data_IF_178296034932
#
_entry.id   IF_178296034932
#
_cell.length_a   1.000
_cell.length_b   1.000
_cell.length_c   1.000
_cell.angle_alpha   90.00
_cell.angle_beta   90.00
_cell.angle_gamma   90.00
#
_symmetry.space_group_name_H-M   'P 1'
#
loop_
_entity.id
_entity.type
_entity.pdbx_description
1 polymer ?
#
# COMPACT_ATOMS: atom_id res chain seq x y z
N UNK A 1 -33.19 4.12 14.30
CA UNK A 1 -32.91 5.25 14.73
C UNK A 1 -32.97 6.31 14.13
N UNK A 2 -33.86 7.22 14.75
CA UNK A 2 -34.90 8.61 14.23
C UNK A 2 -33.55 9.18 13.40
N UNK A 3 -33.77 10.04 12.33
CA UNK A 3 -33.68 10.73 11.23
C UNK A 3 -32.92 11.83 12.09
N UNK A 4 -33.48 12.54 13.06
CA UNK A 4 -32.86 13.67 13.83
C UNK A 4 -31.20 13.48 13.87
N UNK A 5 -31.23 12.28 14.45
CA UNK A 5 -29.69 11.43 14.97
C UNK A 5 -29.00 11.44 13.46
N UNK A 6 -29.08 10.93 12.53
CA UNK A 6 -28.40 10.93 11.54
C UNK A 6 -28.05 12.25 10.96
N UNK A 7 -28.87 13.35 11.11
CA UNK A 7 -28.85 14.77 10.47
C UNK A 7 -27.55 15.33 11.50
N UNK A 8 -28.01 15.14 12.58
CA UNK A 8 -27.02 15.71 13.72
C UNK A 8 -25.82 14.98 13.45
N UNK A 9 -25.31 13.79 13.70
CA UNK A 9 -24.32 13.27 13.07
C UNK A 9 -23.62 13.50 11.49
N UNK A 10 -24.21 14.02 10.60
CA UNK A 10 -24.07 14.75 9.26
C UNK A 10 -23.78 16.11 9.86
N UNK A 11 -23.90 16.57 9.95
CA UNK A 11 -24.00 18.02 10.54
C UNK A 11 -22.78 18.54 11.61
N UNK A 12 -22.45 17.06 12.57
CA UNK A 12 -21.33 16.84 13.57
C UNK A 12 -20.21 16.48 12.68
N UNK A 13 -20.58 15.82 11.34
CA UNK A 13 -19.19 15.39 10.39
C UNK A 13 -18.97 16.56 9.62
N UNK A 14 -19.71 16.93 8.84
CA UNK A 14 -19.42 18.59 8.12
C UNK A 14 -18.85 19.47 9.18
N UNK A 15 -19.67 19.67 10.24
CA UNK A 15 -18.74 20.75 11.13
C UNK A 15 -17.37 20.47 11.56
N UNK A 16 -17.35 19.05 12.04
CA UNK A 16 -15.82 18.59 12.20
C UNK A 16 -14.82 18.49 10.97
N UNK A 17 -15.36 18.32 9.73
CA UNK A 17 -14.92 18.30 8.34
C UNK A 17 -14.32 20.06 8.05
N UNK A 18 -15.17 20.78 8.02
CA UNK A 18 -14.83 22.12 8.10
C UNK A 18 -14.00 23.05 9.50
N UNK A 19 -13.64 22.44 10.41
CA UNK A 19 -12.94 22.52 11.41
C UNK A 19 -11.53 22.23 11.41
N UNK A 20 -11.63 20.90 10.59
CA UNK A 20 -10.18 20.26 10.67
C UNK A 20 -9.31 21.00 9.13
N UNK A 21 -10.66 21.37 8.36
CA UNK A 21 -9.91 22.29 7.17
C UNK A 21 -9.47 23.42 7.65
N UNK A 22 -10.21 24.33 8.80
CA UNK A 22 -9.57 25.27 9.58
C UNK A 22 -8.34 25.09 10.21
N UNK A 23 -7.93 23.99 10.36
CA UNK A 23 -6.62 23.69 11.68
C UNK A 23 -5.50 23.18 10.71
N UNK A 24 -5.94 22.67 9.57
CA UNK A 24 -5.01 22.14 8.34
C UNK A 24 -4.81 23.14 7.60
N UNK A 25 -4.04 24.31 7.63
CA UNK A 25 -3.12 25.10 7.20
C UNK A 25 -1.61 24.77 6.36
N UNK A 26 -2.02 23.35 5.81
CA UNK A 26 -1.07 22.98 4.72
C UNK A 26 -1.55 22.01 3.46
N UNK A 27 -1.00 22.62 2.33
CA UNK A 27 -1.65 22.48 1.01
C UNK A 27 -2.31 22.72 0.37
N UNK A 28 -3.71 23.82 0.98
CA UNK A 28 -4.45 24.50 -0.17
C UNK A 28 -4.59 25.88 0.05
N UNK A 29 -4.39 26.81 -0.85
CA UNK A 29 -4.40 28.55 -1.27
C UNK A 29 -6.05 28.57 -0.37
N UNK A 30 -5.97 29.92 0.44
CA UNK A 30 -6.86 30.03 1.04
C UNK A 30 -7.87 30.39 0.55
N UNK A 31 -8.11 30.90 -0.90
CA UNK A 31 -9.34 31.03 -1.59
C UNK A 31 -9.65 29.75 -2.04
N UNK A 32 -9.27 28.39 -2.17
CA UNK A 32 -10.30 27.31 -2.18
C UNK A 32 -10.76 26.69 -1.36
N UNK A 33 -9.70 26.79 0.02
CA UNK A 33 -10.81 26.59 1.49
C UNK A 33 -11.64 27.15 1.09
N UNK A 34 -11.66 28.95 0.95
CA UNK A 34 -13.18 29.57 1.23
C UNK A 34 -14.25 28.91 0.50
N UNK A 35 -13.80 28.48 -0.84
CA UNK A 35 -14.95 27.78 -1.72
C UNK A 35 -15.15 27.25 -1.63
N UNK A 36 -14.26 25.73 -1.44
CA UNK A 36 -14.85 24.35 -0.43
C UNK A 36 -15.89 24.32 0.54
N UNK A 37 -15.18 25.91 1.87
CA UNK A 37 -16.36 25.76 2.78
C UNK A 37 -17.52 26.29 2.35
N UNK A 38 -17.87 26.90 0.92
CA UNK A 38 -19.16 27.67 0.81
C UNK A 38 -19.43 26.70 0.22
N UNK A 39 -19.72 25.97 -0.78
CA UNK A 39 -19.99 24.44 -0.83
C UNK A 39 -20.53 23.60 0.31
N UNK A 40 -19.87 23.44 1.30
CA UNK A 40 -20.38 22.76 2.11
C UNK A 40 -21.55 23.21 2.69
N UNK A 41 -21.80 25.00 2.89
CA UNK A 41 -22.83 25.47 3.41
C UNK A 41 -24.04 25.13 2.19
N UNK A 42 -23.45 25.51 1.12
CA UNK A 42 -25.05 25.65 0.22
C UNK A 42 -25.40 24.25 0.24
N UNK A 43 -24.73 23.12 0.36
CA UNK A 43 -25.22 21.27 0.50
C UNK A 43 -25.71 21.26 2.30
N UNK A 44 -25.23 22.10 3.12
CA UNK A 44 -26.13 22.42 4.43
C UNK A 44 -27.33 23.13 4.43
N UNK A 45 -27.59 24.06 3.69
CA UNK A 45 -29.09 24.63 3.31
C UNK A 45 -29.66 24.14 2.41
N UNK A 46 -29.53 23.10 1.29
CA UNK A 46 -30.12 22.43 0.39
C UNK A 46 -30.29 20.94 1.32
N UNK A 47 -30.17 20.32 1.58
CA UNK A 47 -30.31 19.01 3.14
C UNK A 47 -30.99 20.00 3.81
N UNK A 48 -31.18 21.49 4.63
CA UNK A 48 -32.26 21.79 5.47
C UNK A 48 -33.33 21.94 5.17
N UNK A 49 -33.63 22.45 3.48
CA UNK A 49 -34.73 22.91 2.59
C UNK A 49 -35.25 21.62 2.14
N UNK A 50 -34.68 20.45 1.89
CA UNK A 50 -35.23 19.07 1.64
C UNK A 50 -35.74 18.25 2.65
N UNK A 51 -35.43 18.64 4.13
CA UNK A 51 -36.11 18.02 5.10
C UNK A 51 -37.56 17.67 5.19
N UNK A 52 -38.47 18.31 4.18
CA UNK A 52 -40.18 18.21 3.67
C UNK A 52 -40.37 17.12 2.70
N UNK A 53 -39.83 16.29 2.59
CA UNK A 53 -39.96 15.25 1.37
C UNK A 53 -39.12 13.73 2.01
N UNK A 54 -40.22 12.58 1.38
CA UNK A 54 -39.69 11.15 1.93
C UNK A 54 -38.54 10.88 2.08
N UNK A 55 -38.28 10.20 3.13
CA UNK A 55 -36.81 9.74 4.08
C UNK A 55 -36.37 8.67 2.98
N UNK A 56 -36.43 8.04 2.27
CA UNK A 56 -35.90 7.02 1.37
C UNK A 56 -35.47 7.51 0.07
N UNK A 57 -35.88 8.72 -0.49
CA UNK A 57 -35.59 9.61 -1.84
C UNK A 57 -34.64 10.23 -0.95
N UNK A 58 -34.32 10.44 0.09
CA UNK A 58 -33.32 11.82 0.35
C UNK A 58 -31.92 11.29 0.69
N UNK A 59 -32.12 9.90 1.68
CA UNK A 59 -30.76 8.86 1.98
C UNK A 59 -30.24 8.60 0.43
N UNK A 60 -31.00 8.18 -0.23
CA UNK A 60 -30.23 7.83 -1.98
C UNK A 60 -29.13 9.14 -2.56
N UNK A 61 -29.88 10.28 -2.79
CA UNK A 61 -29.44 11.42 -2.94
C UNK A 61 -28.16 12.34 -2.04
N UNK A 62 -28.09 11.75 -0.67
CA UNK A 62 -27.00 12.00 -0.11
C UNK A 62 -26.34 11.20 -0.27
N UNK A 63 -26.14 9.71 -0.65
CA UNK A 63 -25.38 8.67 -1.00
C UNK A 63 -24.65 9.27 -1.97
N UNK A 64 -25.47 9.98 -3.48
CA UNK A 64 -25.09 10.03 -4.67
C UNK A 64 -23.88 11.20 -4.52
N UNK A 65 -24.81 12.56 -3.60
CA UNK A 65 -23.65 13.61 -3.22
C UNK A 65 -22.43 12.92 -2.95
N UNK A 66 -22.33 12.14 -1.92
CA UNK A 66 -21.38 11.58 -1.54
C UNK A 66 -20.30 10.60 -2.32
N UNK A 67 -20.93 10.07 -2.68
CA UNK A 67 -20.02 9.45 -3.85
C UNK A 67 -19.62 10.15 -4.88
N UNK A 68 -20.09 10.96 -5.27
CA UNK A 68 -20.10 12.32 -5.88
C UNK A 68 -18.61 13.06 -5.84
N UNK A 69 -18.82 13.54 -4.41
CA UNK A 69 -17.97 14.16 -3.78
C UNK A 69 -16.35 13.27 -3.38
N UNK A 70 -16.41 12.22 -3.47
CA UNK A 70 -15.84 11.15 -3.28
C UNK A 70 -14.90 11.05 -4.37
N UNK A 71 -15.88 11.00 -5.63
CA UNK A 71 -15.34 10.63 -7.23
C UNK A 71 -14.30 12.25 -7.66
N UNK A 72 -15.09 13.68 -7.45
CA UNK A 72 -14.60 14.89 -7.13
C UNK A 72 -13.33 14.83 -6.57
N UNK A 73 -13.47 14.42 -5.21
CA UNK A 73 -12.02 14.79 -4.35
C UNK A 73 -10.69 13.49 -5.53
N UNK A 74 -11.42 12.12 -5.45
CA UNK A 74 -10.50 11.20 -6.59
C UNK A 74 -9.91 11.71 -8.24
N UNK A 75 -10.64 13.12 -8.71
CA UNK A 75 -10.88 13.07 -9.74
C UNK A 75 -9.97 14.23 -9.81
N UNK A 76 -10.05 15.38 -8.68
CA UNK A 76 -8.79 16.32 -8.15
C UNK A 76 -7.63 16.41 -8.72
N UNK A 77 -7.25 14.44 -8.77
CA UNK A 77 -5.51 13.90 -9.48
C UNK A 77 -5.46 14.76 -10.94
N UNK A 78 -6.18 15.47 -11.21
CA UNK A 78 -6.22 16.13 -12.39
C UNK A 78 -6.07 17.89 -12.46
N UNK A 79 -6.05 18.43 -11.55
CA UNK A 79 -5.80 19.56 -11.49
C UNK A 79 -4.03 19.64 -10.79
N UNK A 80 -3.26 20.38 -11.35
CA UNK A 80 -2.01 20.60 -11.63
C UNK A 80 -1.32 20.41 -10.14
N UNK A 81 -1.26 18.98 -10.04
CA UNK A 81 -0.26 18.39 -9.00
C UNK A 81 1.61 19.10 -9.44
N UNK A 82 1.94 20.26 -8.49
CA UNK A 82 3.39 20.62 -8.59
C UNK A 82 3.98 19.60 -7.99
N UNK A 83 4.72 18.97 -9.04
CA UNK A 83 5.89 17.95 -9.03
C UNK A 83 5.92 16.62 -7.22
N UNK A 84 5.81 15.65 -8.30
CA UNK A 84 5.56 14.47 -7.64
C UNK A 84 6.87 13.76 -6.56
N UNK A 85 7.61 14.94 -6.78
CA UNK A 85 8.79 14.74 -5.54
C UNK A 85 8.38 15.01 -4.35
N UNK A 86 8.19 13.77 -3.44
CA UNK A 86 7.21 14.06 -1.98
C UNK A 86 7.96 15.36 -1.84
N UNK A 87 7.17 16.42 -1.08
CA UNK A 87 7.96 17.51 -0.01
C UNK A 87 8.73 16.80 0.51
N UNK A 88 9.86 17.37 1.03
CA UNK A 88 10.43 17.26 2.19
C UNK A 88 8.98 17.32 3.49
N UNK A 89 8.80 15.95 3.71
CA UNK A 89 7.51 16.03 4.94
C UNK A 89 8.86 16.15 6.12
N UNK A 90 8.50 17.22 6.91
CA UNK A 90 9.00 17.30 8.28
C UNK A 90 8.16 17.09 9.19
N UNK A 91 8.33 15.97 9.60
CA UNK A 91 7.65 15.00 10.29
C UNK A 91 7.75 16.10 11.97
N UNK A 92 6.54 16.06 12.15
CA UNK A 92 6.57 17.15 13.89
C UNK A 92 6.31 16.18 15.39
N UNK A 93 7.67 15.44 15.39
CA UNK A 93 7.04 14.79 16.87
C UNK A 93 7.00 15.94 17.85
N UNK A 94 5.91 15.33 18.57
CA UNK A 94 6.24 15.78 19.75
C UNK A 94 6.50 15.08 21.00
N UNK A 95 8.08 15.03 21.30
CA UNK A 95 8.62 14.42 22.65
C UNK A 95 8.42 15.89 23.79
N UNK A 96 7.52 15.49 24.93
CA UNK A 96 7.72 15.99 26.36
C UNK A 96 8.80 17.20 26.91
N UNK A 97 9.86 17.27 25.77
CA UNK A 97 11.12 18.23 26.13
C UNK A 97 11.19 19.35 24.99
N UNK A 98 11.41 18.54 24.18
CA UNK A 98 11.80 19.46 23.04
C UNK A 98 11.34 19.22 21.32
N UNK A 99 10.73 19.98 21.05
CA UNK A 99 10.13 19.99 19.14
C UNK A 99 11.32 19.28 18.31
N UNK A 100 11.51 18.45 18.04
CA UNK A 100 12.57 18.36 16.53
C UNK A 100 12.12 18.01 15.50
N UNK A 101 12.17 18.85 14.28
CA UNK A 101 11.81 18.53 13.02
C UNK A 101 12.61 17.48 12.33
N UNK A 102 12.51 16.54 11.68
CA UNK A 102 13.16 15.79 11.07
C UNK A 102 12.33 15.68 9.23
N UNK A 103 13.56 16.32 8.59
CA UNK A 103 13.56 16.07 7.48
C UNK A 103 13.85 14.54 6.59
N UNK A 104 12.72 14.34 5.65
CA UNK A 104 13.37 12.92 4.81
C UNK A 104 14.30 12.94 4.25
N UNK A 105 15.20 13.80 4.36
CA UNK A 105 16.48 14.01 3.68
C UNK A 105 17.83 12.88 4.80
N UNK A 106 17.31 13.21 5.53
CA UNK A 106 18.14 12.37 6.47
C UNK A 106 17.97 11.00 6.96
N UNK A 107 17.01 10.19 6.56
CA UNK A 107 16.81 9.28 6.87
C UNK A 107 18.19 8.16 5.58
N UNK A 108 18.80 7.34 7.16
CA UNK A 108 19.80 6.84 6.29
C UNK A 108 19.03 5.22 5.86
N UNK A 109 20.09 5.02 4.15
CA UNK A 109 19.45 3.65 3.79
C UNK A 109 19.86 2.21 4.29
N UNK A 110 18.88 1.47 4.94
CA UNK A 110 19.33 0.38 5.79
C UNK A 110 19.62 -0.67 5.19
N UNK A 111 18.88 -0.41 3.77
CA UNK A 111 19.94 -1.49 2.92
C UNK A 111 21.17 -1.75 2.44
N UNK A 112 22.06 -0.62 3.06
CA UNK A 112 23.52 -0.38 2.63
C UNK A 112 24.42 -1.74 3.67
N UNK A 113 23.45 -2.03 4.67
CA UNK A 113 24.22 -2.98 5.72
C UNK A 113 23.68 -4.56 5.46
N UNK A 114 23.14 -4.20 4.78
CA UNK A 114 22.05 -6.04 4.51
C UNK A 114 23.32 -6.61 3.74
N UNK A 115 23.60 -8.05 4.48
CA UNK A 115 24.64 -8.84 4.14
C UNK A 115 24.41 -9.24 2.73
N UNK A 116 23.01 -9.68 2.40
CA UNK A 116 22.48 -10.85 1.33
C UNK A 116 22.69 -10.08 -0.50
N UNK A 117 23.04 -9.00 0.17
CA UNK A 117 22.86 -7.97 -1.22
C UNK A 117 23.38 -8.34 -2.51
N UNK A 118 25.01 -8.85 -2.25
CA UNK A 118 24.83 -9.26 -3.70
C UNK A 118 24.24 -10.83 -4.79
N UNK A 119 23.41 -11.40 -3.88
CA UNK A 119 22.70 -12.44 -4.54
C UNK A 119 21.15 -12.99 -4.48
N UNK A 120 20.56 -11.93 -3.97
CA UNK A 120 19.19 -11.63 -4.13
C UNK A 120 18.50 -10.67 -4.85
N UNK A 121 19.13 -9.73 -5.13
CA UNK A 121 18.69 -8.27 -6.10
C UNK A 121 19.71 -8.66 -7.50
N UNK A 122 20.21 -9.50 -7.47
CA UNK A 122 21.13 -9.68 -8.34
C UNK A 122 19.97 -10.98 -9.55
N UNK A 123 19.64 -10.33 -10.75
CA UNK A 123 19.70 -10.82 -11.68
C UNK A 123 18.37 -11.85 -11.58
N UNK A 124 17.55 -11.90 -11.09
CA UNK A 124 15.96 -12.61 -11.92
C UNK A 124 15.60 -11.37 -12.45
N UNK A 125 15.08 -11.83 -13.72
CA UNK A 125 14.13 -11.16 -14.98
C UNK A 125 12.63 -10.43 -14.18
N UNK A 126 12.98 -9.54 -13.32
CA UNK A 126 11.71 -9.04 -13.06
C UNK A 126 11.74 -8.20 -14.11
N UNK A 127 10.88 -8.27 -14.85
CA UNK A 127 10.84 -6.85 -16.18
C UNK A 127 10.58 -5.71 -15.48
N UNK A 128 10.64 -4.70 -16.53
CA UNK A 128 10.31 -3.41 -16.52
C UNK A 128 9.89 -2.71 -15.49
N UNK A 129 10.09 -1.94 -14.63
CA UNK A 129 9.10 -2.04 -13.28
C UNK A 129 8.18 -0.20 -13.40
N UNK A 130 6.97 -0.65 -13.74
CA UNK A 130 5.70 0.58 -14.13
C UNK A 130 4.57 -0.34 -13.60
N UNK A 131 3.44 0.28 -12.68
CA UNK A 131 2.38 -0.77 -12.06
C UNK A 131 1.50 0.47 -12.99
N UNK A 132 0.18 -0.48 -13.43
CA UNK A 132 -1.16 0.17 -14.66
C UNK A 132 -1.68 0.88 -13.03
N UNK A 133 -2.56 2.18 -13.38
CA UNK A 133 -4.02 2.10 -13.00
C UNK A 133 -4.75 1.85 -13.51
N UNK A 134 -5.79 0.69 -12.62
CA UNK A 134 -7.16 -0.09 -12.81
C UNK A 134 -7.88 1.29 -13.87
N UNK A 135 -8.01 0.92 -15.28
CA UNK A 135 -9.01 1.42 -15.75
C UNK A 135 -10.21 0.21 -15.79
N UNK A 136 -11.67 0.18 -15.79
CA UNK A 136 -12.34 -0.37 -15.51
C UNK A 136 -12.66 -0.77 -17.22
N UNK A 137 -12.34 -2.14 -17.89
CA UNK A 137 -13.42 -2.31 -19.18
C UNK A 137 -13.67 -3.38 -19.27
N UNK A 138 -14.82 -3.67 -19.71
CA UNK A 138 -15.63 -4.63 -19.83
C UNK A 138 -15.12 -5.25 -21.14
N UNK A 139 -15.93 -6.11 -21.21
CA UNK A 139 -15.58 -7.62 -22.32
C UNK A 139 -15.03 -7.06 -23.80
N UNK A 140 -13.74 -7.18 -24.95
CA UNK A 140 -14.29 -8.00 -25.85
C UNK A 140 -12.84 -9.01 -26.25
N UNK A 141 -13.26 -9.59 -26.70
CA UNK A 141 -12.80 -11.12 -27.03
C UNK A 141 -11.99 -11.20 -28.31
N UNK A 142 -10.53 -11.64 -28.31
CA UNK A 142 -10.08 -12.13 -29.83
C UNK A 142 -8.57 -12.34 -29.70
N UNK A 143 -7.72 -13.41 -30.02
CA UNK A 143 -6.76 -13.81 -30.53
C UNK A 143 -5.57 -13.81 -29.46
N UNK A 144 -5.53 -15.11 -28.52
CA UNK A 144 -4.04 -15.68 -27.95
C UNK A 144 -4.32 -17.01 -28.80
N UNK A 145 -3.30 -17.09 -29.53
CA UNK A 145 -2.44 -18.50 -29.68
C UNK A 145 -1.24 -18.45 -29.54
N UNK A 146 -0.48 -19.68 -29.06
CA UNK A 146 0.49 -19.90 -29.06
C UNK A 146 1.05 -19.58 -27.55
N UNK A 147 1.64 -20.02 -26.36
CA UNK A 147 2.91 -19.88 -26.04
C UNK A 147 2.54 -19.37 -24.73
N UNK A 148 1.68 -19.96 -23.57
CA UNK A 148 2.02 -20.26 -21.69
C UNK A 148 0.87 -21.02 -21.21
N UNK A 149 0.84 -21.99 -21.64
CA UNK A 149 0.08 -22.98 -20.41
C UNK A 149 0.33 -22.50 -18.96
N UNK A 150 0.07 -21.72 -18.50
CA UNK A 150 -0.26 -22.34 -16.64
C UNK A 150 -0.67 -21.09 -15.77
N UNK A 151 -2.01 -21.15 -16.59
CA UNK A 151 -2.83 -19.36 -15.91
C UNK A 151 -4.42 -20.07 -16.04
N UNK A 152 -4.98 -19.93 -14.55
CA UNK A 152 -6.53 -20.20 -14.30
C UNK A 152 -7.27 -21.95 -14.39
N UNK A 153 -6.30 -22.87 -13.62
CA UNK A 153 -6.91 -24.08 -13.61
C UNK A 153 -7.56 -23.47 -12.24
N UNK A 154 -9.26 -24.50 -11.99
CA UNK A 154 -9.38 -24.78 -10.38
C UNK A 154 -8.54 -25.28 -9.87
N UNK A 155 -8.42 -25.06 -8.52
CA UNK A 155 -7.88 -25.33 -7.53
C UNK A 155 -8.09 -27.14 -7.27
N UNK A 156 -7.09 -27.75 -7.26
CA UNK A 156 -6.78 -29.37 -7.58
C UNK A 156 -7.47 -29.44 -6.78
N UNK A 157 -8.30 -31.09 -6.68
CA UNK A 157 -9.31 -31.65 -5.21
C UNK A 157 -8.45 -31.38 -3.93
N UNK A 158 -7.24 -31.90 -3.85
CA UNK A 158 -5.92 -31.64 -2.68
C UNK A 158 -5.95 -30.27 -1.92
N UNK A 159 -6.01 -29.72 -3.09
CA UNK A 159 -5.68 -28.42 -2.94
C UNK A 159 -6.99 -27.46 -2.36
N UNK A 160 -8.05 -27.74 -2.53
CA UNK A 160 -9.43 -27.56 -1.91
C UNK A 160 -9.96 -27.87 -0.56
N UNK A 161 -9.16 -29.49 -0.46
CA UNK A 161 -9.36 -30.08 0.69
C UNK A 161 -8.60 -29.61 1.98
N UNK A 162 -7.07 -29.04 1.29
CA UNK A 162 -6.35 -28.38 2.14
C UNK A 162 -6.39 -26.89 2.95
N UNK A 163 -7.37 -26.45 1.80
CA UNK A 163 -8.33 -25.34 1.98
C UNK A 163 -9.02 -25.48 3.05
N UNK A 164 -10.24 -26.25 2.97
CA UNK A 164 -11.40 -26.16 3.75
C UNK A 164 -10.62 -26.96 5.14
N UNK A 165 -9.50 -27.32 5.00
CA UNK A 165 -9.37 -27.61 6.48
C UNK A 165 -8.58 -26.56 7.73
N UNK A 166 -8.24 -25.23 6.79
CA UNK A 166 -7.65 -23.86 7.38
C UNK A 166 -8.36 -23.74 7.65
N UNK A 167 -9.63 -23.47 6.85
CA UNK A 167 -10.73 -22.76 7.30
C UNK A 167 -11.42 -23.02 8.51
N UNK A 168 -11.42 -24.25 8.75
CA UNK A 168 -12.33 -25.29 9.69
C UNK A 168 -11.53 -25.06 11.15
N UNK A 169 -10.09 -25.11 10.70
CA UNK A 169 -9.05 -24.59 12.05
C UNK A 169 -9.52 -23.21 12.09
N UNK A 170 -9.32 -22.07 11.63
CA UNK A 170 -9.39 -21.03 11.59
C UNK A 170 -10.74 -20.74 12.61
N UNK A 171 -12.44 -21.06 11.98
CA UNK A 171 -13.08 -21.39 12.45
C UNK A 171 -13.56 -21.11 13.82
N UNK A 172 -12.96 -22.54 14.07
CA UNK A 172 -12.54 -23.58 15.64
C UNK A 172 -12.05 -22.64 17.26
N UNK A 173 -10.47 -22.06 16.52
CA UNK A 173 -9.74 -20.74 16.92
C UNK A 173 -10.28 -19.39 17.15
N UNK A 174 -11.52 -19.40 16.44
CA UNK A 174 -12.55 -17.64 16.83
C UNK A 174 -13.91 -17.86 17.22
N UNK A 175 -14.18 -18.61 17.32
CA UNK A 175 -15.57 -19.33 17.11
C UNK A 175 -16.36 -18.30 18.64
N UNK A 176 -15.00 -18.79 19.85
CA UNK A 176 -15.08 -18.58 21.21
C UNK A 176 -14.48 -17.12 21.68
N UNK A 177 -13.85 -16.53 20.27
CA UNK A 177 -13.40 -15.52 20.76
C UNK A 177 -14.12 -13.94 21.29
N UNK A 178 -14.66 -13.61 22.10
CA UNK A 178 -15.09 -11.92 22.33
C UNK A 178 -14.69 -11.18 21.19
N UNK A 179 -15.83 -10.97 20.36
CA UNK A 179 -15.22 -9.36 19.13
C UNK A 179 -15.47 -8.26 19.70
N UNK A 180 -16.53 -8.16 21.19
CA UNK A 180 -16.35 -7.07 21.94
C UNK A 180 -15.07 -6.30 22.94
N UNK A 181 -14.34 -7.57 23.25
CA UNK A 181 -13.17 -8.11 24.51
C UNK A 181 -12.77 -6.49 24.48
N UNK A 182 -12.33 -5.60 25.35
CA UNK A 182 -11.44 -4.27 25.70
C UNK A 182 -10.17 -4.94 25.99
N UNK A 183 -9.25 -5.02 24.73
CA UNK A 183 -7.76 -5.68 24.41
C UNK A 183 -6.48 -4.02 24.66
N UNK A 184 -5.78 -4.63 25.79
CA UNK A 184 -4.64 -4.06 26.05
C UNK A 184 -3.57 -5.37 25.55
N UNK A 185 -3.40 -5.16 24.62
CA UNK A 185 -2.07 -6.14 24.53
C UNK A 185 -1.03 -6.18 24.61
N UNK A 186 0.10 -6.81 25.45
CA UNK A 186 1.39 -6.78 25.67
C UNK A 186 2.25 -6.72 24.45
N UNK A 187 2.59 -5.17 24.67
CA UNK A 187 3.62 -5.12 23.02
C UNK A 187 4.66 -5.10 23.62
N UNK A 188 5.12 -6.32 22.39
CA UNK A 188 6.76 -6.62 22.55
C UNK A 188 7.61 -5.71 21.35
N UNK A 189 8.73 -4.88 20.99
CA UNK A 189 9.54 -4.59 20.64
C UNK A 189 10.83 -5.35 20.02
N UNK A 190 10.60 -6.14 18.82
CA UNK A 190 11.64 -7.59 18.53
C UNK A 190 12.65 -6.72 17.71
N UNK A 191 14.31 -6.76 17.89
CA UNK A 191 15.31 -6.12 17.33
C UNK A 191 16.38 -6.64 17.55
N UNK A 192 16.90 -7.67 18.46
CA UNK A 192 17.94 -8.79 18.62
C UNK A 192 17.09 -10.00 18.17
N UNK A 193 18.49 -11.18 18.21
CA UNK A 193 18.27 -12.04 17.59
C UNK A 193 17.67 -13.18 18.92
N UNK A 194 17.75 -13.36 19.88
CA UNK A 194 17.73 -13.45 21.62
C UNK A 194 16.13 -12.91 21.60
N UNK A 195 15.80 -12.16 21.34
CA UNK A 195 14.19 -11.42 20.97
C UNK A 195 13.42 -12.51 20.49
N UNK A 196 13.98 -12.46 19.07
CA UNK A 196 13.06 -13.01 17.82
C UNK A 196 12.88 -14.18 17.99
N UNK A 197 14.17 -15.26 18.91
CA UNK A 197 13.69 -16.17 18.99
C UNK A 197 12.40 -16.79 20.15
N UNK A 198 12.61 -15.92 21.51
CA UNK A 198 12.04 -16.15 22.42
C UNK A 198 10.41 -16.20 21.66
N UNK A 199 10.17 -14.91 20.69
CA UNK A 199 9.46 -14.40 20.29
C UNK A 199 8.51 -15.48 19.67
N UNK A 200 9.13 -15.70 18.27
CA UNK A 200 8.79 -17.24 17.63
C UNK A 200 8.37 -18.28 18.66
N UNK A 201 9.13 -18.98 19.99
CA UNK A 201 8.75 -19.92 20.37
C UNK A 201 7.26 -19.56 20.98
N UNK A 202 7.32 -18.74 21.22
CA UNK A 202 5.69 -17.63 22.22
C UNK A 202 4.96 -18.06 21.33
N UNK A 203 4.51 -17.26 19.77
CA UNK A 203 3.94 -17.44 18.79
C UNK A 203 3.58 -18.81 18.04
N UNK A 204 4.80 -19.74 17.82
CA UNK A 204 4.43 -21.23 17.97
C UNK A 204 3.66 -21.89 18.94
N UNK A 205 3.17 -21.66 20.24
CA UNK A 205 2.00 -22.21 21.24
C UNK A 205 0.90 -22.05 20.48
N UNK A 206 0.70 -20.71 19.75
CA UNK A 206 -0.75 -19.88 19.27
C UNK A 206 -1.51 -20.97 18.37
N UNK A 207 -3.14 -20.94 18.13
CA UNK A 207 -3.21 -21.33 17.04
C UNK A 207 -3.64 -20.85 16.20
N UNK A 208 -4.00 -19.56 16.07
CA UNK A 208 -4.20 -18.54 15.45
C UNK A 208 -3.24 -17.03 16.07
N UNK A 209 -3.24 -16.77 14.26
CA UNK A 209 -2.43 -15.24 14.44
C UNK A 209 -2.99 -14.13 13.79
N UNK A 210 -2.81 -12.96 13.98
CA UNK A 210 -3.34 -11.62 13.07
C UNK A 210 -1.86 -11.60 12.48
N UNK A 211 -1.78 -11.32 11.21
CA UNK A 211 -0.33 -10.78 10.75
C UNK A 211 -0.42 -9.41 9.86
N UNK A 212 0.27 -8.29 10.25
CA UNK A 212 0.31 -7.09 8.93
C UNK A 212 1.91 -7.13 9.05
N UNK A 213 2.43 -6.48 7.62
CA UNK A 213 3.46 -6.19 7.34
C UNK A 213 3.36 -4.56 6.83
N UNK A 214 4.92 -3.74 7.28
CA UNK A 214 5.09 -2.70 6.71
C UNK A 214 5.98 -2.57 6.09
N UNK A 215 6.01 -1.70 4.41
CA UNK A 215 7.33 -2.02 3.42
C UNK A 215 7.42 -1.12 3.18
N UNK A 216 8.51 -0.69 2.47
CA UNK A 216 9.49 0.25 1.83
C UNK A 216 9.42 0.55 0.31
N UNK A 217 9.54 1.39 -0.58
CA UNK A 217 9.61 1.18 -1.86
C UNK A 217 10.15 1.77 -2.79
N UNK A 218 10.25 3.43 -2.12
CA UNK A 218 10.30 4.27 -2.52
C UNK A 218 12.07 4.84 -2.54
N UNK A 219 12.83 4.20 -1.91
CA UNK A 219 13.90 4.61 -1.62
C UNK A 219 14.55 3.27 -2.03
N UNK A 220 13.96 2.21 -2.72
CA UNK A 220 14.89 0.88 -3.15
C UNK A 220 14.24 0.92 -4.49
N UNK A 221 15.05 -0.14 -5.14
CA UNK A 221 14.82 -0.17 -6.44
C UNK A 221 13.30 -1.64 -6.14
N UNK A 222 13.68 -2.74 -5.63
CA UNK A 222 12.91 -3.63 -5.22
C UNK A 222 12.00 -3.77 -3.96
N UNK A 223 12.26 -2.86 -3.70
CA UNK A 223 11.73 -2.41 -2.08
C UNK A 223 12.26 -3.65 -0.79
N UNK A 224 11.89 -3.17 0.43
CA UNK A 224 11.91 -4.30 1.14
C UNK A 224 11.12 -4.50 2.34
N UNK A 225 10.66 -5.08 2.91
CA UNK A 225 9.91 -5.23 4.35
C UNK A 225 10.74 -4.50 5.44
N UNK A 226 9.98 -3.42 6.47
CA UNK A 226 10.61 -2.44 6.81
C UNK A 226 10.23 -3.19 8.65
N UNK A 227 8.85 -3.43 8.63
CA UNK A 227 8.42 -4.20 10.07
C UNK A 227 7.05 -5.49 9.47
N UNK A 228 7.49 -5.88 10.45
CA UNK A 228 6.21 -7.63 10.61
C UNK A 228 5.43 -6.73 11.78
N UNK A 229 4.43 -7.65 12.01
CA UNK A 229 3.20 -7.26 12.94
C UNK A 229 2.33 -8.64 13.11
N UNK A 230 2.56 -9.18 14.55
CA UNK A 230 1.84 -10.32 14.86
C UNK A 230 1.37 -10.16 15.84
N UNK A 231 -0.36 -10.12 16.17
CA UNK A 231 -1.29 -10.43 16.60
C UNK A 231 -1.73 -11.83 17.33
N UNK A 232 -1.79 -11.90 18.77
CA UNK A 232 -2.11 -12.84 19.32
C UNK A 232 -3.56 -12.00 20.32
N UNK A 233 -4.06 -12.64 20.96
CA UNK A 233 -5.45 -12.07 21.51
C UNK A 233 -4.55 -11.89 23.16
N UNK A 234 -3.37 -11.76 23.17
CA UNK A 234 -2.80 -11.31 24.48
C UNK A 234 -2.04 -10.20 23.61
N UNK A 235 -1.04 -9.99 23.04
CA UNK A 235 0.07 -10.08 22.41
C UNK A 235 0.47 -9.27 21.12
N UNK A 236 0.79 -8.19 21.38
CA UNK A 236 1.57 -7.40 19.59
C UNK A 236 2.71 -7.75 19.70
N UNK A 237 3.46 -8.45 18.54
CA UNK A 237 5.03 -8.54 18.48
C UNK A 237 5.01 -7.57 16.99
N UNK A 238 6.25 -6.79 17.39
CA UNK A 238 6.83 -5.59 16.10
C UNK A 238 7.78 -6.20 16.25
N UNK A 239 8.54 -6.87 15.11
CA UNK A 239 9.90 -7.01 14.55
C UNK A 239 10.14 -6.22 13.60
N UNK A 240 11.66 -5.73 13.95
CA UNK A 240 12.04 -5.02 13.24
C UNK A 240 12.92 -5.63 11.90
N UNK A 241 12.61 -5.65 10.55
CA UNK A 241 13.11 -6.08 10.25
C UNK A 241 14.18 -5.88 9.40
N UNK A 242 14.50 -4.46 9.52
CA UNK A 242 15.33 -3.57 9.45
C UNK A 242 16.63 -4.07 10.16
N UNK A 243 16.49 -4.28 11.36
CA UNK A 243 17.58 -5.04 12.12
C UNK A 243 17.49 -6.06 11.91
N UNK A 244 16.45 -6.87 12.32
CA UNK A 244 16.63 -8.52 12.13
C UNK A 244 16.41 -9.14 10.71
N UNK A 245 16.85 -8.46 9.65
CA UNK A 245 16.66 -9.13 8.10
C UNK A 245 17.59 -10.38 8.11
N UNK A 246 19.06 -10.64 8.97
CA UNK A 246 19.81 -11.53 8.85
C UNK A 246 19.34 -13.06 9.86
N UNK A 247 18.47 -12.64 10.82
CA UNK A 247 17.83 -13.48 11.70
C UNK A 247 16.63 -13.52 11.06
N UNK A 248 15.93 -13.27 9.90
CA UNK A 248 14.55 -13.57 9.72
C UNK A 248 14.02 -15.03 9.58
N UNK A 249 14.93 -16.41 9.12
CA UNK A 249 14.93 -17.37 9.37
C UNK A 249 14.39 -18.12 10.70
N UNK A 250 14.54 -17.10 11.68
CA UNK A 250 14.03 -17.34 13.03
C UNK A 250 12.85 -17.52 12.98
N UNK A 251 12.53 -16.82 12.27
CA UNK A 251 10.81 -16.54 12.33
C UNK A 251 9.97 -17.76 11.50
N UNK A 252 9.91 -18.98 12.31
CA UNK A 252 9.64 -20.62 11.55
C UNK A 252 7.98 -20.63 11.63
N UNK A 253 7.47 -19.86 12.30
CA UNK A 253 5.72 -19.87 12.60
C UNK A 253 5.16 -19.40 10.76
N UNK A 254 5.75 -19.31 9.99
CA UNK A 254 5.56 -19.23 8.47
C UNK A 254 4.95 -20.25 8.24
N UNK A 255 6.25 -21.33 7.84
CA UNK A 255 5.99 -22.66 7.87
C UNK A 255 5.37 -23.80 8.40
N UNK A 256 4.53 -23.38 9.88
CA UNK A 256 3.92 -23.87 11.04
C UNK A 256 2.34 -24.62 10.33
N UNK A 257 1.45 -25.45 9.61
CA UNK A 257 0.34 -25.50 9.47
C UNK A 257 -0.32 -25.27 10.59
N UNK A 258 -0.17 -25.73 11.84
CA UNK A 258 -0.99 -25.88 13.40
C UNK A 258 -1.09 -24.35 13.59
N UNK A 259 -0.78 -23.29 12.75
CA UNK A 259 -0.90 -21.87 13.29
C UNK A 259 -1.82 -21.25 12.17
N UNK A 260 -2.62 -21.16 11.94
CA UNK A 260 -3.59 -20.60 11.14
C UNK A 260 -2.72 -19.03 10.93
N UNK A 261 -2.55 -17.67 9.81
CA UNK A 261 -2.37 -16.55 9.89
C UNK A 261 -3.18 -15.84 9.47
N UNK A 262 -3.86 -15.22 9.90
CA UNK A 262 -5.08 -13.97 9.32
C UNK A 262 -4.24 -12.47 8.94
N UNK A 263 -4.96 -12.44 7.82
CA UNK A 263 -4.49 -11.50 7.26
C UNK A 263 -5.69 -10.53 6.78
N UNK A 264 -5.20 -9.14 6.49
CA UNK A 264 -6.21 -7.98 5.60
C UNK A 264 -5.26 -8.06 4.42
N UNK A 265 -5.68 -7.98 3.27
CA UNK A 265 -5.56 -8.28 1.61
C UNK A 265 -3.77 -8.91 1.74
N UNK A 266 -4.03 -10.05 1.99
CA UNK A 266 -3.07 -11.57 2.12
C UNK A 266 -2.30 -11.71 0.77
N UNK A 267 -2.80 -11.36 -0.54
CA UNK A 267 -2.26 -11.64 -1.65
C UNK A 267 -1.26 -10.29 -1.45
N UNK A 268 -0.92 -9.13 -1.45
CA UNK A 268 0.08 -8.30 -1.53
C UNK A 268 1.32 -8.97 -0.03
N UNK A 269 0.61 -9.30 0.68
CA UNK A 269 1.51 -9.36 1.98
C UNK A 269 2.55 -10.78 1.67
N UNK A 270 1.73 -11.37 1.18
CA UNK A 270 2.42 -12.92 1.12
C UNK A 270 3.45 -12.62 -0.22
N UNK A 271 2.94 -11.95 -1.37
CA UNK A 271 4.19 -11.67 -2.45
C UNK A 271 4.63 -11.08 -1.44
N UNK A 272 5.42 -10.01 -0.68
CA UNK A 272 6.32 -9.20 -0.10
C UNK A 272 6.59 -10.01 0.43
N UNK A 273 6.81 -11.16 1.41
CA UNK A 273 7.26 -12.16 2.26
C UNK A 273 7.85 -12.94 1.76
N UNK A 274 7.00 -13.27 0.44
CA UNK A 274 8.26 -14.31 -0.85
C UNK A 274 9.51 -13.58 -1.49
N UNK A 275 9.04 -12.57 -1.90
CA UNK A 275 10.10 -11.92 -2.69
C UNK A 275 10.98 -10.62 -1.83
N UNK A 276 11.13 -10.42 -0.90
CA UNK A 276 11.79 -10.00 0.30
C UNK A 276 12.62 -10.67 1.16
N UNK A 277 11.76 -11.57 1.79
CA UNK A 277 12.40 -12.32 3.08
C UNK A 277 12.35 -14.03 2.92
N UNK A 278 12.09 -14.24 1.71
CA UNK A 278 11.27 -15.86 1.07
C UNK A 278 10.68 -16.83 1.98
N UNK A 279 9.95 -16.20 2.55
CA UNK A 279 9.25 -17.40 3.41
C UNK A 279 7.93 -17.77 2.80
N UNK A 280 7.77 -18.94 2.82
CA UNK A 280 6.51 -19.54 2.18
C UNK A 280 5.70 -19.65 3.61
N UNK A 281 4.34 -19.04 3.08
CA UNK A 281 3.74 -19.14 3.97
C UNK A 281 2.17 -19.71 4.01
N UNK A 282 2.24 -21.00 4.98
CA UNK A 282 1.42 -21.99 4.98
C UNK A 282 0.19 -21.77 5.87
N UNK A 283 -0.80 -22.42 5.52
CA UNK A 283 -2.31 -22.27 6.40
C UNK A 283 -2.47 -20.74 6.67
N UNK A 284 -2.98 -19.29 6.09
CA UNK A 284 -3.63 -17.64 6.02
C UNK A 284 -5.04 -18.13 5.45
N UNK A 285 -5.71 -17.50 6.26
CA UNK A 285 -7.02 -16.64 5.98
C UNK A 285 -6.54 -15.05 5.45
N UNK A 286 -7.49 -14.76 4.33
CA UNK A 286 -7.63 -13.56 4.41
C UNK A 286 -8.74 -12.54 4.56
N UNK A 287 -9.28 -11.70 5.44
CA UNK A 287 -10.21 -10.98 6.12
C UNK A 287 -11.39 -10.65 5.18
N UNK A 288 -10.05 -9.87 3.69
CA UNK A 288 -11.27 -9.55 2.54
C UNK A 288 -11.95 -10.74 2.02
N UNK A 289 -11.50 -11.89 1.33
CA UNK A 289 -12.17 -13.28 1.39
C UNK A 289 -13.34 -13.96 2.15
N UNK A 290 -13.18 -12.88 3.52
CA UNK A 290 -14.93 -13.49 3.79
C UNK A 290 -15.93 -12.85 3.33
N UNK A 291 -16.67 -13.56 2.61
CA UNK A 291 -18.03 -13.10 2.01
C UNK A 291 -19.53 -13.35 3.61
N UNK A 292 -20.07 -13.32 3.78
CA UNK A 292 -21.05 -13.02 4.47
C UNK A 292 -21.67 -12.38 6.16
N UNK A 293 -21.10 -11.19 5.80
CA UNK A 293 -21.47 -9.79 6.61
C UNK A 293 -22.69 -9.82 5.91
N UNK A 294 -23.82 -10.01 6.91
CA UNK A 294 -25.17 -9.42 6.39
C UNK A 294 -25.50 -8.11 6.12
N UNK A 295 -25.19 -7.61 5.06
CA UNK A 295 -25.94 -6.24 4.57
C UNK A 295 -25.19 -5.27 3.79
N UNK A 296 -23.15 -5.06 3.93
CA UNK A 296 -22.32 -4.90 3.60
C UNK A 296 -20.74 -5.37 3.27
N UNK A 297 -20.47 -4.62 2.07
CA UNK A 297 -19.21 -5.32 1.33
C UNK A 297 -17.85 -5.26 2.43
N UNK A 298 -17.00 -5.55 3.14
CA UNK A 298 -16.08 -5.17 3.47
C UNK A 298 -15.21 -4.31 2.67
N UNK A 299 -15.44 -3.53 2.79
CA UNK A 299 -14.33 -2.85 1.29
C UNK A 299 -12.83 -2.31 2.45
N UNK A 300 -12.86 -1.69 3.28
CA UNK A 300 -11.85 -1.80 4.18
C UNK A 300 -11.39 -2.39 6.10
N UNK A 301 -9.80 -2.66 6.32
CA UNK A 301 -9.82 -2.63 7.86
C UNK A 301 -11.14 -2.55 8.57
N UNK A 302 -10.40 -1.13 8.79
CA UNK A 302 -11.03 -0.42 9.64
C UNK A 302 -12.73 -0.27 9.80
N UNK A 303 -13.65 -0.51 8.63
CA UNK A 303 -14.70 -1.07 8.58
C UNK A 303 -15.07 -2.35 9.22
N UNK A 304 -13.89 -3.38 8.78
CA UNK A 304 -14.39 -5.16 9.66
C UNK A 304 -13.99 -4.98 11.28
N UNK A 305 -13.07 -4.21 11.52
CA UNK A 305 -12.95 -3.46 12.88
C UNK A 305 -14.30 -2.61 13.38
N UNK A 306 -14.96 -2.09 12.60
CA UNK A 306 -16.16 -1.36 13.38
C UNK A 306 -17.29 -2.19 13.55
N UNK A 307 -17.35 -2.71 12.89
CA UNK A 307 -18.51 -3.79 12.16
C UNK A 307 -18.16 -5.27 13.66
N UNK A 308 -17.26 -5.38 13.60
CA UNK A 308 -17.27 -6.68 14.38
C UNK A 308 -16.48 -6.50 15.99
N UNK A 309 -16.23 -4.80 16.20
CA UNK A 309 -16.27 -4.52 17.90
C UNK A 309 -16.95 -3.15 17.67
N UNK A 310 -17.64 -2.09 16.96
CA UNK A 310 -18.17 -1.12 17.80
C UNK A 310 -16.44 0.14 17.51
N UNK A 311 -15.49 -0.35 17.56
CA UNK A 311 -13.82 0.80 17.23
C UNK A 311 -13.43 1.00 16.27
N UNK A 312 -12.86 2.22 16.14
CA UNK A 312 -12.73 3.07 15.04
C UNK A 312 -10.95 2.95 15.02
N UNK A 313 -10.96 2.17 13.78
CA UNK A 313 -8.79 2.21 13.60
C UNK A 313 -8.71 3.48 12.80
N UNK A 314 -7.90 4.63 12.69
CA UNK A 314 -7.74 5.37 12.24
C UNK A 314 -6.34 4.98 11.42
N UNK A 315 -6.81 5.46 10.46
CA UNK A 315 -5.31 5.16 9.03
C UNK A 315 -4.74 6.74 8.94
N UNK A 316 -3.50 6.62 9.90
CA UNK A 316 -3.03 8.01 9.73
C UNK A 316 -1.68 8.18 9.21
N UNK A 317 -1.15 7.03 8.87
CA UNK A 317 0.16 6.93 8.53
C UNK A 317 0.04 6.36 6.99
N UNK A 318 -0.62 5.86 6.45
CA UNK A 318 -0.29 5.31 5.13
C UNK A 318 0.71 5.72 4.03
N UNK A 319 1.07 6.90 3.69
CA UNK A 319 2.26 7.72 3.59
C UNK A 319 3.87 7.85 3.61
N UNK A 320 3.95 6.87 5.23
CA UNK A 320 5.05 6.89 6.15
C UNK A 320 6.04 6.00 5.47
N UNK A 321 7.52 6.99 5.61
CA UNK A 321 8.47 6.10 5.60
C UNK A 321 8.73 5.47 6.99
N UNK A 322 8.75 4.00 6.70
CA UNK A 322 8.42 3.29 7.34
C UNK A 322 10.34 2.62 8.25
N UNK A 323 11.02 3.56 7.44
CA UNK A 323 12.24 2.99 7.71
C UNK A 323 13.07 4.03 8.89
N UNK A 324 11.93 5.05 9.30
CA UNK A 324 12.18 5.70 10.18
C UNK A 324 13.12 5.66 11.94
N UNK A 325 13.69 6.06 12.01
CA UNK A 325 14.47 5.95 13.50
C UNK A 325 14.44 7.47 14.29
N UNK A 326 14.38 6.85 15.87
CA UNK A 326 13.65 6.65 16.32
C UNK A 326 12.14 6.01 16.24
N UNK A 327 11.38 4.77 16.62
CA UNK A 327 10.04 4.82 16.40
C UNK A 327 9.52 5.83 17.16
N UNK A 328 8.14 6.73 16.32
CA UNK A 328 7.87 7.79 17.37
C UNK A 328 6.21 7.14 18.18
N UNK A 329 5.30 7.51 18.88
CA UNK A 329 4.61 7.11 19.79
C UNK A 329 3.43 6.80 18.56
N UNK A 330 3.11 7.60 17.59
CA UNK A 330 2.23 7.43 16.20
C UNK A 330 2.37 6.49 15.70
N UNK A 331 3.62 6.56 14.99
CA UNK A 331 3.96 4.73 14.63
C UNK A 331 3.62 4.02 15.02
N UNK A 332 4.16 3.85 16.78
CA UNK A 332 3.97 2.85 17.63
C UNK A 332 2.60 2.09 17.27
N UNK A 333 1.59 3.52 17.89
CA UNK A 333 0.58 3.20 17.47
C UNK A 333 -0.49 2.48 15.85
N UNK A 334 0.55 3.23 15.45
CA UNK A 334 -0.44 2.57 14.14
C UNK A 334 0.21 0.68 13.57
N UNK A 335 1.31 0.38 13.98
CA UNK A 335 2.05 -0.78 13.85
C UNK A 335 1.31 -1.54 15.32
N UNK A 336 0.55 -1.28 15.87
CA UNK A 336 -0.01 -2.17 17.30
C UNK A 336 -1.78 -2.18 16.84
N UNK A 337 -2.75 -0.91 16.51
CA UNK A 337 -3.78 -0.90 16.30
C UNK A 337 -4.60 -1.46 15.22
N UNK A 338 -3.56 -1.49 13.94
CA UNK A 338 -4.11 -2.43 12.82
C UNK A 338 -3.88 -3.58 12.64
N UNK A 339 -2.82 -4.10 13.36
CA UNK A 339 -3.06 -5.85 13.83
C UNK A 339 -3.48 -6.46 14.99
N UNK A 340 -3.60 -5.52 16.28
CA UNK A 340 -4.37 -5.73 17.30
C UNK A 340 -5.61 -6.07 16.80
N UNK A 341 -6.66 -5.49 16.50
CA UNK A 341 -7.93 -5.81 16.07
C UNK A 341 -8.33 -6.63 14.70
N UNK A 342 -7.51 -7.03 14.05
CA UNK A 342 -7.71 -8.34 13.11
C UNK A 342 -7.89 -9.25 13.52
N UNK A 343 -7.63 -10.36 14.99
CA UNK A 343 -7.96 -11.49 15.04
C UNK A 343 -9.73 -11.14 15.57
N UNK A 344 -9.86 -9.66 16.32
CA UNK A 344 -10.86 -9.32 16.60
C UNK A 344 -12.05 -9.41 15.48
N UNK A 345 -11.62 -8.46 14.79
CA UNK A 345 -12.47 -8.42 13.08
C UNK A 345 -12.85 -9.42 12.51
N UNK A 346 -12.12 -10.84 12.97
CA UNK A 346 -12.39 -12.02 11.77
C UNK A 346 -12.81 -12.92 12.59
N UNK A 347 -12.93 -12.74 14.22
CA UNK A 347 -14.07 -13.75 15.14
C UNK A 347 -15.77 -12.67 15.30
N UNK A 348 -15.42 -11.35 15.35
CA UNK A 348 -16.88 -10.88 14.87
C UNK A 348 -17.71 -11.09 13.90
N UNK A 349 -16.91 -11.63 12.49
CA UNK A 349 -17.24 -12.20 11.49
C UNK A 349 -17.99 -13.30 11.46
N UNK A 350 -17.07 -14.27 12.19
CA UNK A 350 -17.21 -15.70 12.25
C UNK A 350 -18.52 -15.75 13.67
N UNK A 351 -18.66 -14.92 14.48
CA UNK A 351 -19.71 -15.26 15.32
C UNK A 351 -20.64 -15.45 14.83
N UNK A 352 -21.16 -14.81 13.01
CA UNK A 352 -22.34 -14.42 12.55
C UNK A 352 -22.82 -15.48 11.75
N UNK A 353 -21.90 -16.52 11.29
CA UNK A 353 -22.33 -17.69 10.51
C UNK A 353 -21.73 -18.56 11.15
N UNK A 354 -22.59 -19.94 10.29
CA UNK A 354 -21.68 -21.18 10.98
C UNK A 354 -20.63 -21.61 10.01
N UNK A 355 -19.69 -23.01 10.88
CA UNK A 355 -18.66 -23.46 10.25
C UNK A 355 -18.89 -23.71 8.65
N UNK A 356 -20.03 -24.53 8.15
CA UNK A 356 -20.43 -24.71 6.95
C UNK A 356 -20.57 -23.49 5.88
N UNK A 357 -21.08 -22.48 6.38
CA UNK A 357 -21.20 -20.99 6.07
C UNK A 357 -20.25 -20.19 5.61
N UNK A 358 -19.03 -20.18 6.85
CA UNK A 358 -17.70 -19.75 6.55
C UNK A 358 -17.16 -20.35 5.46
N UNK A 359 -17.48 -21.53 5.51
CA UNK A 359 -15.95 -22.44 4.23
C UNK A 359 -16.49 -22.14 3.07
N UNK A 360 -17.61 -22.34 3.05
CA UNK A 360 -18.37 -22.36 1.53
C UNK A 360 -18.88 -20.85 0.81
N UNK A 361 -18.30 -20.11 2.20
CA UNK A 361 -18.80 -18.97 1.70
C UNK A 361 -17.17 -18.05 1.57
N UNK A 362 -16.61 -18.46 1.41
CA UNK A 362 -14.96 -18.04 1.62
C UNK A 362 -14.25 -17.87 0.16
N UNK A 363 -14.01 -16.97 -0.48
CA UNK A 363 -13.90 -16.60 -1.99
C UNK A 363 -12.43 -16.26 -1.91
N UNK A 364 -11.66 -17.03 -2.28
CA UNK A 364 -10.40 -16.87 -2.46
C UNK A 364 -9.80 -15.58 -3.62
N UNK A 365 -9.62 -15.08 -3.04
CA UNK A 365 -9.25 -13.63 -3.72
C UNK A 365 -7.84 -13.59 -4.53
N UNK A 366 -7.47 -14.47 -5.30
CA UNK A 366 -6.33 -14.32 -6.24
C UNK A 366 -6.87 -13.38 -7.32
N UNK A 367 -5.97 -11.81 -6.41
CA UNK A 367 -5.71 -10.53 -6.95
C UNK A 367 -3.98 -11.03 -8.10
N UNK A 368 -4.44 -11.18 -9.76
CA UNK A 368 -3.40 -10.92 -10.70
C UNK A 368 -2.80 -10.09 -10.05
N UNK A 369 -1.35 -10.86 -9.85
CA UNK A 369 0.22 -10.33 -9.94
C UNK A 369 0.32 -9.32 -11.23
N UNK A 370 0.03 -7.99 -11.17
CA UNK A 370 0.16 -6.83 -12.42
C UNK A 370 1.92 -7.86 -12.63
N UNK A 371 1.63 -8.18 -14.13
CA UNK A 371 3.22 -8.18 -14.34
C UNK A 371 3.20 -6.34 -14.98
N UNK A 372 5.02 -6.36 -14.73
CA UNK A 372 5.03 -4.44 -15.28
C UNK A 372 5.57 -4.20 -16.10
N UNK A 373 4.81 -3.09 -16.99
CA UNK A 373 4.74 -2.90 -18.39
C UNK A 373 6.11 -3.13 -18.75
N UNK A 374 6.62 -3.34 -20.36
CA UNK A 374 7.84 -2.83 -20.98
C UNK A 374 7.76 -1.52 -21.27
N UNK A 375 8.90 -0.69 -21.61
CA UNK A 375 9.03 -0.20 -22.07
C UNK A 375 8.33 0.72 -23.11
N UNK A 376 7.92 -0.35 -23.80
CA UNK A 376 6.72 0.21 -24.97
C UNK A 376 5.65 0.09 -24.43
N UNK A 377 4.90 -0.13 -23.65
CA UNK A 377 4.25 -0.52 -23.31
C UNK A 377 3.79 0.80 -22.03
N UNK A 378 4.89 0.91 -21.08
CA UNK A 378 4.76 2.12 -21.05
C UNK A 378 4.38 3.86 -21.62
N UNK A 379 4.71 3.62 -22.17
CA UNK A 379 4.87 4.67 -23.13
C UNK A 379 3.93 4.71 -23.82
N UNK A 380 2.81 4.12 -24.36
CA UNK A 380 1.79 3.73 -25.36
C UNK A 380 0.41 3.88 -24.20
N UNK A 381 0.79 3.82 -23.03
CA UNK A 381 -0.20 3.91 -21.69
C UNK A 381 -0.18 5.59 -21.21
N UNK A 382 0.91 6.38 -22.15
CA UNK A 382 1.38 7.80 -21.83
C UNK A 382 0.95 8.43 -22.74
N UNK A 383 0.16 7.89 -24.17
CA UNK A 383 -0.30 8.63 -25.08
C UNK A 383 0.76 9.14 -25.77
N UNK A 384 2.56 7.70 -25.75
CA UNK A 384 3.50 8.26 -26.35
C UNK A 384 4.09 7.42 -27.50
N UNK A 385 3.92 7.58 -28.43
CA UNK A 385 4.66 6.69 -29.67
C UNK A 385 5.81 6.08 -29.34
N UNK A 386 5.94 5.23 -29.42
CA UNK A 386 7.43 4.02 -29.00
C UNK A 386 7.97 4.13 -30.13
N UNK A 387 9.18 5.41 -29.54
CA UNK A 387 10.66 5.25 -30.95
C UNK A 387 11.61 4.82 -30.12
N UNK A 388 12.68 4.23 -31.26
CA UNK A 388 13.76 3.55 -30.37
C UNK A 388 14.78 4.56 -29.27
N UNK A 389 14.55 5.97 -29.21
CA UNK A 389 15.82 6.71 -28.55
C UNK A 389 14.51 7.22 -27.12
N UNK A 390 13.15 6.74 -27.23
CA UNK A 390 12.37 7.09 -26.48
C UNK A 390 11.79 5.76 -25.51
N UNK A 391 12.43 4.41 -26.00
CA UNK A 391 12.38 3.36 -25.31
C UNK A 391 13.62 3.41 -24.47
N UNK A 392 14.73 3.92 -25.09
CA UNK A 392 16.21 3.95 -24.64
C UNK A 392 16.25 4.56 -23.40
N UNK A 393 15.50 6.04 -23.43
CA UNK A 393 15.48 6.97 -22.06
C UNK A 393 14.65 6.06 -20.81
N UNK A 394 13.63 5.68 -21.33
CA UNK A 394 12.84 4.62 -20.07
C UNK A 394 13.77 3.70 -19.73
N UNK A 395 14.33 3.03 -20.81
CA UNK A 395 15.61 1.58 -20.40
C UNK A 395 16.30 2.49 -19.01
N UNK A 396 16.91 3.53 -19.65
CA UNK A 396 18.15 4.36 -18.87
C UNK A 396 17.75 4.73 -17.26
N UNK A 397 16.49 4.85 -17.26
CA UNK A 397 15.54 5.46 -16.18
C UNK A 397 15.92 4.38 -14.83
N UNK A 398 15.59 3.43 -15.81
CA UNK A 398 15.33 1.82 -14.92
C UNK A 398 16.58 1.40 -14.32
N UNK A 399 17.51 1.48 -15.42
CA UNK A 399 18.99 0.58 -15.52
C UNK A 399 19.71 1.59 -13.98
N UNK A 400 19.65 2.97 -14.22
CA UNK A 400 20.20 3.88 -12.93
C UNK A 400 19.64 3.77 -11.74
N UNK A 401 18.29 3.26 -12.08
CA UNK A 401 17.48 3.14 -10.57
C UNK A 401 18.15 1.34 -10.46
N UNK A 402 18.10 0.41 -10.55
CA UNK A 402 18.41 -0.55 -10.35
C UNK A 402 19.45 -0.83 -9.80
N UNK A 403 20.95 -0.13 -10.46
CA UNK A 403 21.92 0.57 -10.40
C UNK A 403 22.61 0.53 -8.82
N UNK A 404 21.66 1.87 -8.64
CA UNK A 404 21.82 2.65 -7.57
C UNK A 404 21.05 2.38 -5.93
N UNK A 405 19.98 1.00 -6.39
CA UNK A 405 18.85 0.06 -5.87
C UNK A 405 18.21 1.45 -4.98
N UNK A 406 17.70 2.17 -6.02
CA UNK A 406 16.50 3.52 -5.78
C UNK A 406 15.52 3.11 -6.64
N UNK A 407 13.87 3.52 -6.61
CA UNK A 407 12.97 3.77 -7.66
C UNK A 407 13.24 4.69 -8.60
N UNK A 408 12.90 4.21 -9.50
CA UNK A 408 12.47 4.59 -10.86
C UNK A 408 11.64 5.94 -10.35
N UNK A 409 10.81 5.96 -9.48
CA UNK A 409 10.09 7.71 -9.15
C UNK A 409 11.18 8.56 -8.89
N UNK A 410 11.74 7.85 -7.82
CA UNK A 410 12.98 8.57 -6.96
C UNK A 410 13.99 9.61 -7.85
N UNK A 411 14.20 8.18 -8.90
CA UNK A 411 14.85 9.26 -10.18
C UNK A 411 14.57 10.15 -10.96
N UNK A 412 13.45 9.67 -11.36
CA UNK A 412 12.46 10.71 -11.91
C UNK A 412 11.09 10.59 -12.67
N UNK A 413 10.32 11.16 -11.95
CA UNK A 413 8.59 10.79 -11.65
C UNK A 413 8.35 10.06 -12.68
N UNK A 414 7.30 9.70 -13.32
CA UNK A 414 6.30 9.34 -14.44
C UNK A 414 6.22 11.00 -15.43
N UNK A 415 5.55 11.58 -14.44
CA UNK A 415 5.20 13.01 -14.95
C UNK A 415 6.40 13.75 -15.22
N UNK A 416 7.43 13.44 -14.52
CA UNK A 416 9.00 14.48 -15.15
C UNK A 416 9.68 13.72 -16.36
N UNK A 417 9.50 12.38 -16.38
CA UNK A 417 9.46 11.88 -17.72
C UNK A 417 8.70 11.98 -19.16
N UNK A 418 7.82 11.75 -18.64
CA UNK A 418 6.69 12.49 -19.92
C UNK A 418 7.10 14.15 -19.73
N UNK A 419 7.27 14.79 -19.50
CA UNK A 419 7.67 15.95 -19.49
C UNK A 419 8.71 15.97 -20.19
N UNK A 420 10.06 15.75 -19.79
CA UNK A 420 10.87 15.84 -20.59
C UNK A 420 10.89 15.22 -21.63
N UNK A 421 10.30 13.74 -22.46
CA UNK A 421 10.02 13.29 -23.08
C UNK A 421 9.05 14.73 -24.24
N UNK A 422 8.09 15.22 -23.86
CA UNK A 422 7.53 16.10 -24.82
C UNK A 422 8.51 17.20 -25.12
N UNK A 423 9.27 18.09 -23.95
CA UNK A 423 9.80 18.71 -24.08
C UNK A 423 11.30 18.64 -24.96
N UNK A 424 12.01 17.50 -25.18
CA UNK A 424 13.10 17.48 -25.68
C UNK A 424 14.08 18.30 -25.44
N UNK A 425 14.71 18.05 -24.17
CA UNK A 425 15.46 19.46 -23.55
C UNK A 425 16.81 19.23 -24.30
N UNK A 426 17.72 19.81 -24.88
CA UNK A 426 18.60 20.00 -25.30
C UNK A 426 20.10 20.21 -25.18
N UNK A 427 19.48 20.92 -23.56
CA UNK A 427 21.24 21.05 -22.38
C UNK A 427 20.44 20.70 -21.49
N UNK A 428 21.19 20.76 -19.80
CA UNK A 428 21.19 20.73 -18.32
C UNK A 428 20.51 21.87 -17.78
N UNK A 429 20.80 22.97 -18.83
CA UNK A 429 20.31 24.63 -18.23
C UNK A 429 18.59 24.74 -18.95
N UNK A 430 18.35 24.15 -19.88
CA UNK A 430 17.04 23.88 -20.30
C UNK A 430 16.21 22.54 -19.24
N UNK A 431 16.84 21.60 -19.03
CA UNK A 431 16.37 20.56 -18.05
C UNK A 431 15.86 21.48 -16.56
N UNK A 432 16.84 22.53 -16.11
CA UNK A 432 16.80 23.08 -14.70
C UNK A 432 15.73 24.09 -14.78
N UNK A 433 15.31 24.89 -16.10
CA UNK A 433 14.12 25.48 -16.60
C UNK A 433 12.83 25.07 -16.49
N UNK A 434 13.10 23.57 -16.79
CA UNK A 434 12.15 22.50 -16.80
C UNK A 434 11.67 22.52 -15.64
N UNK A 435 12.65 22.00 -15.02
CA UNK A 435 11.94 20.79 -13.70
C UNK A 435 12.66 22.10 -12.11
N UNK A 436 11.11 22.52 -11.57
CA UNK A 436 11.70 23.42 -10.02
C UNK A 436 12.45 22.27 -9.40
N UNK A 437 12.50 21.29 -9.39
CA UNK A 437 12.98 19.88 -8.19
C UNK A 437 12.99 18.85 -8.90
N UNK A 438 14.83 18.25 -9.14
CA UNK A 438 15.15 17.65 -9.38
C UNK A 438 15.87 15.85 -8.32
N UNK A 439 15.78 14.92 -8.63
CA UNK A 439 17.21 14.42 -7.74
C UNK A 439 17.55 14.43 -7.91
N UNK A 440 19.03 14.17 -6.94
CA UNK A 440 20.37 14.14 -6.77
C UNK A 440 20.55 13.05 -8.21
N UNK A 441 20.47 11.80 -8.44
CA UNK A 441 20.42 11.14 -9.43
C UNK A 441 20.21 11.50 -10.53
N UNK A 442 18.98 11.52 -10.89
CA UNK A 442 18.39 12.79 -12.22
C UNK A 442 20.29 13.61 -12.50
N UNK A 443 20.06 14.66 -11.71
CA UNK A 443 21.28 15.58 -11.99
C UNK A 443 22.37 15.38 -12.28
N UNK A 444 22.75 14.31 -11.59
CA UNK A 444 24.25 13.27 -11.54
C UNK A 444 24.32 12.50 -13.36
N UNK A 445 22.82 12.41 -13.62
CA UNK A 445 23.11 11.44 -14.91
C UNK A 445 22.55 12.15 -15.99
N UNK A 446 21.87 13.78 -15.68
CA UNK A 446 21.59 14.60 -16.67
C UNK A 446 21.96 14.27 -18.59
N UNK A 447 23.05 14.41 -18.60
CA UNK A 447 24.28 14.36 -19.83
C UNK A 447 23.46 13.27 -20.65
N UNK A 448 23.66 11.89 -19.77
CA UNK A 448 23.37 10.28 -20.15
C UNK A 448 21.84 10.54 -21.17
N UNK A 449 20.76 11.42 -20.48
CA UNK A 449 19.64 11.89 -20.80
C UNK A 449 19.34 12.58 -21.91
N UNK A 450 20.26 13.39 -22.09
CA UNK A 450 19.76 14.16 -23.10
C UNK A 450 20.96 13.86 -24.58
N UNK A 451 21.99 13.11 -24.23
CA UNK A 451 22.86 12.79 -24.99
C UNK A 451 22.17 11.46 -25.56
N UNK A 452 21.10 10.70 -25.06
CA UNK A 452 19.89 9.92 -25.56
C UNK A 452 19.61 10.27 -26.30
N UNK A 453 18.47 11.32 -26.17
CA UNK A 453 17.31 12.01 -26.73
C UNK A 453 17.91 12.51 -27.84
N UNK A 454 19.02 13.10 -28.04
CA UNK A 454 19.75 13.34 -29.09
C UNK A 454 20.54 12.73 -30.00
N UNK A 455 20.58 11.72 -29.73
CA UNK A 455 21.77 10.67 -30.08
C UNK A 455 21.20 10.14 -31.81
N UNK A 456 21.49 11.18 -32.95
CA UNK A 456 21.78 10.61 -33.99
C UNK A 456 22.91 9.35 -34.10
N UNK A 457 23.45 8.31 -34.14
CA UNK A 457 24.25 6.96 -34.62
C UNK A 457 25.31 7.54 -34.04
N UNK A 458 26.16 7.65 -32.45
CA UNK A 458 27.23 7.83 -32.48
C UNK A 458 26.97 7.29 -30.97
N UNK A 459 28.24 6.43 -30.57
CA UNK A 459 28.42 6.06 -29.42
C UNK A 459 28.69 6.63 -28.51
N UNK A 460 27.55 6.82 -27.31
CA UNK A 460 27.82 7.09 -26.29
C UNK A 460 28.81 6.18 -25.36
N UNK A 461 29.31 6.80 -24.73
CA UNK A 461 30.21 6.25 -23.72
C UNK A 461 29.66 5.18 -22.93
N UNK A 462 28.19 4.94 -22.82
CA UNK A 462 27.69 4.21 -22.22
C UNK A 462 27.86 2.90 -23.01
N UNK A 463 27.93 1.63 -22.47
CA UNK A 463 28.68 0.22 -22.71
C UNK A 463 26.88 0.16 -23.07
N UNK A 464 26.48 0.19 -24.39
CA UNK A 464 24.97 -0.62 -24.80
C UNK A 464 24.52 -1.69 -24.74
N UNK A 465 25.37 -2.50 -24.78
CA UNK A 465 25.59 -4.04 -24.41
C UNK A 465 25.21 -4.26 -23.27
N UNK A 466 25.53 -3.72 -22.23
CA UNK A 466 25.02 -3.89 -20.57
C UNK A 466 23.34 -3.47 -20.59
N UNK A 467 22.71 -2.91 -22.01
CA UNK A 467 21.53 -2.78 -21.75
C UNK A 467 20.58 -3.80 -22.77
N UNK A 468 21.59 -4.58 -23.03
CA UNK A 468 21.18 -5.43 -24.12
C UNK A 468 20.64 -7.39 -23.14
N UNK A 469 22.14 -7.54 -22.61
CA UNK A 469 22.44 -8.88 -21.85
C UNK A 469 21.78 -8.81 -20.83
N UNK A 470 20.46 -7.99 -20.24
CA UNK A 470 19.83 -7.96 -19.03
C UNK A 470 18.07 -7.92 -19.13
N UNK A 471 17.66 -7.74 -20.18
CA UNK A 471 16.14 -7.71 -20.70
C UNK A 471 15.73 -9.15 -20.34
#
# INVERSE_FOLDING_TARGET
MLLPQAAERLLQTLTKYSSMIGQEKLVLPDLEIAERKGHCQGLIEEIDKELSIEPLSLLKQIEEILEDIHKKCVSTETAEEESILPEQTTILIQSQSKKRFVLSKNIPRPQINFKSRKDTYAMKSEGFCFSKQAKSAESTSAARDSAQQREGGLPDAKEMEVQSDVLKQAYNALKNVDSAADITPIIYYIKTEEECEMANSHIMQEKIIGVDIKTHKFRSYSGFTCYIQVATLESVYIFDMIELRNHSKLLTFWSEPSIVKVFYKASEKIAWLRKDLQYTVVSYIDLLSLHGYPEEPIRNLGRAVFYSTGRQVRKKLQLMDWRYKPVSDEMYTDLTEQVGYLLLAAAGMISRCTEKEFVSGYKYGVEAVQEPLTPEEFLLAKGIEPTESLVKIVMLRDFIAKQEDESPQFLMTDRQLVRFIKEQPSSPEQIFSLFKKISPLFKANMNNFVNLLHSKHKSSSFNMIALKDRS
#
